data_IF_417230849246
#
_entry.id   IF_417230849246
#
_cell.length_a   1.000
_cell.length_b   1.000
_cell.length_c   1.000
_cell.angle_alpha   90.00
_cell.angle_beta   90.00
_cell.angle_gamma   90.00
#
_symmetry.space_group_name_H-M   'P 1'
#
loop_
_entity.id
_entity.type
_entity.pdbx_description
1 polymer ?
#
# COMPACT_ATOMS: atom_id res chain seq x y z
N UNK A 1 10.67 5.94 26.05
CA UNK A 1 11.28 5.99 24.88
C UNK A 1 12.57 6.78 25.25
N UNK A 2 13.46 5.81 24.89
CA UNK A 2 14.84 7.08 24.86
C UNK A 2 15.09 7.98 23.83
N UNK A 3 15.69 8.98 23.29
CA UNK A 3 15.94 9.85 22.24
C UNK A 3 16.48 8.88 20.94
N UNK A 4 17.25 7.78 21.35
CA UNK A 4 17.48 7.25 20.43
C UNK A 4 16.59 6.62 19.28
N UNK A 5 15.54 6.14 20.02
CA UNK A 5 14.53 5.47 19.54
C UNK A 5 13.47 6.93 18.82
N UNK A 6 13.75 7.68 19.64
CA UNK A 6 12.91 8.85 18.64
C UNK A 6 13.25 9.05 17.21
N UNK A 7 14.71 9.27 16.86
CA UNK A 7 15.49 9.22 16.03
C UNK A 7 15.00 8.08 14.56
N UNK A 8 14.84 6.90 15.59
CA UNK A 8 14.68 5.68 14.19
C UNK A 8 13.29 5.78 13.63
N UNK A 9 12.26 6.12 14.64
CA UNK A 9 11.04 6.52 13.93
C UNK A 9 11.32 7.83 13.38
N UNK A 10 11.95 8.52 13.11
CA UNK A 10 12.20 9.60 12.69
C UNK A 10 12.16 9.22 11.10
N UNK A 11 13.15 8.62 10.83
CA UNK A 11 13.81 7.93 10.06
C UNK A 11 12.92 7.25 9.10
N UNK A 12 12.24 6.88 9.80
CA UNK A 12 11.34 5.51 9.10
C UNK A 12 10.20 6.45 8.41
N UNK A 13 9.91 7.94 8.45
CA UNK A 13 9.11 8.39 7.74
C UNK A 13 9.24 8.40 6.55
N UNK A 14 10.22 8.88 5.74
CA UNK A 14 9.67 9.38 4.13
C UNK A 14 9.35 7.61 3.57
N UNK A 15 9.88 6.47 3.74
CA UNK A 15 9.53 4.93 4.01
C UNK A 15 8.02 5.11 3.69
N UNK A 16 7.59 5.33 4.92
CA UNK A 16 6.20 5.33 5.55
C UNK A 16 5.35 6.38 4.35
N UNK A 17 5.62 7.11 4.09
CA UNK A 17 4.94 8.23 3.34
C UNK A 17 5.18 7.40 2.11
N UNK A 18 6.19 6.69 0.92
CA UNK A 18 6.04 6.29 0.38
C UNK A 18 5.26 5.14 -0.35
N UNK A 19 5.02 4.11 1.04
CA UNK A 19 4.35 3.34 0.89
C UNK A 19 2.94 3.68 1.10
N UNK A 20 2.41 4.06 1.91
CA UNK A 20 1.31 5.00 1.72
C UNK A 20 0.51 5.46 0.87
N UNK A 21 1.19 6.14 -0.06
CA UNK A 21 1.22 6.76 -1.54
C UNK A 21 0.93 5.61 -2.07
N UNK A 22 1.50 4.23 -2.31
CA UNK A 22 1.57 3.24 -3.00
C UNK A 22 -0.11 2.79 -2.17
N UNK A 23 -0.21 2.56 -1.34
CA UNK A 23 -1.52 1.68 -0.77
C UNK A 23 -2.70 2.50 -1.52
N UNK A 24 -3.22 3.74 -0.97
CA UNK A 24 -3.95 4.77 -0.99
C UNK A 24 -4.08 5.45 -1.95
N UNK A 25 -3.38 5.80 -2.92
CA UNK A 25 -3.38 6.49 -4.38
C UNK A 25 -3.65 7.90 -4.18
N UNK A 26 -3.80 8.37 -2.79
CA UNK A 26 -4.29 9.72 -2.37
C UNK A 26 -3.55 10.48 -1.17
N UNK A 27 -2.77 11.74 -1.82
CA UNK A 27 -1.52 11.72 -1.06
C UNK A 27 -2.33 12.02 0.25
N UNK A 28 -3.59 12.93 0.60
CA UNK A 28 -4.08 13.64 2.15
C UNK A 28 -4.69 12.13 2.62
N UNK A 29 -4.83 11.65 2.40
CA UNK A 29 -4.99 9.73 2.70
C UNK A 29 -3.90 9.38 3.00
N UNK A 30 -2.65 9.10 2.59
CA UNK A 30 -1.45 8.64 2.30
C UNK A 30 -0.92 9.31 4.00
N UNK A 31 -1.00 10.74 4.05
CA UNK A 31 -0.60 11.83 5.02
C UNK A 31 -0.91 11.11 6.42
N UNK A 32 -2.40 10.86 6.19
CA UNK A 32 -3.21 10.42 7.85
C UNK A 32 -2.89 9.00 7.97
N UNK A 33 -2.53 8.04 7.14
CA UNK A 33 -2.67 7.05 7.04
C UNK A 33 -1.22 7.17 8.24
N UNK A 34 0.03 7.70 7.30
CA UNK A 34 1.13 8.25 8.12
C UNK A 34 0.90 8.59 9.87
N UNK A 35 0.01 9.53 10.17
CA UNK A 35 -0.26 10.01 10.98
C UNK A 35 -0.43 8.77 12.11
N UNK A 36 -1.17 8.02 11.39
CA UNK A 36 -2.35 7.25 12.68
C UNK A 36 -1.23 6.30 12.78
N UNK A 37 -0.06 6.16 11.98
CA UNK A 37 0.31 4.85 11.91
C UNK A 37 1.79 5.07 13.56
N UNK A 38 1.63 6.89 12.97
CA UNK A 38 3.15 7.31 14.23
C UNK A 38 2.38 7.28 15.09
N UNK A 39 1.18 7.38 15.64
CA UNK A 39 0.63 7.96 16.97
C UNK A 39 0.25 6.38 17.51
N UNK A 40 0.42 4.86 16.86
CA UNK A 40 -0.04 3.77 17.43
C UNK A 40 1.52 3.48 17.22
N UNK A 41 2.26 3.38 16.97
CA UNK A 41 3.75 3.25 17.15
C UNK A 41 4.42 3.86 18.43
N UNK A 42 3.63 4.68 18.32
CA UNK A 42 4.56 5.76 19.77
C UNK A 42 3.64 5.06 20.82
N UNK A 43 2.40 4.56 20.75
CA UNK A 43 1.57 4.35 22.05
C UNK A 43 1.85 2.67 22.68
N UNK A 44 1.98 2.26 21.78
CA UNK A 44 3.14 0.58 21.48
C UNK A 44 4.31 0.53 21.81
N UNK A 45 5.27 1.86 21.17
CA UNK A 45 6.52 1.69 21.60
C UNK A 45 6.92 0.73 22.74
N UNK A 46 6.70 1.34 24.06
CA UNK A 46 6.97 0.24 25.34
C UNK A 46 6.29 -1.54 25.19
N UNK A 47 5.63 -1.74 24.54
CA UNK A 47 5.12 -3.01 24.15
C UNK A 47 6.39 -3.51 23.03
N UNK A 48 6.93 -3.23 22.16
CA UNK A 48 8.09 -3.76 21.53
C UNK A 48 9.16 -4.10 22.06
N UNK A 49 9.11 -5.68 21.96
CA UNK A 49 9.96 -6.58 22.85
C UNK A 49 11.44 -6.28 21.99
N UNK A 50 11.82 -5.07 20.77
CA UNK A 50 12.66 -5.34 19.98
C UNK A 50 13.20 -6.12 19.48
N UNK A 51 11.99 -7.44 19.18
CA UNK A 51 12.39 -8.20 18.13
C UNK A 51 11.73 -8.11 16.81
N UNK A 52 13.41 -8.43 16.13
CA UNK A 52 12.66 -8.01 14.47
C UNK A 52 13.10 -6.02 14.31
N UNK A 53 13.53 -5.97 13.10
CA UNK A 53 13.17 -4.57 12.66
C UNK A 53 12.63 -3.86 13.24
N UNK A 54 12.90 -2.42 13.71
CA UNK A 54 11.71 -1.33 13.73
C UNK A 54 11.05 -1.24 12.43
N UNK A 55 11.82 -0.96 10.78
CA UNK A 55 11.27 -0.59 10.19
C UNK A 55 10.05 -1.51 10.05
N UNK A 56 10.31 -2.63 9.63
CA UNK A 56 9.19 -3.67 9.42
C UNK A 56 8.22 -3.81 10.66
N UNK A 57 8.48 -3.46 11.62
CA UNK A 57 7.54 -3.81 12.63
C UNK A 57 6.45 -1.80 12.21
N UNK A 58 7.18 -0.84 12.01
CA UNK A 58 6.40 0.29 11.62
C UNK A 58 5.61 -0.28 10.39
N UNK A 59 5.59 -0.92 9.16
CA UNK A 59 5.12 -1.33 8.03
C UNK A 59 4.20 -2.33 8.45
N UNK A 60 4.63 -3.43 9.45
CA UNK A 60 2.87 -4.12 10.08
C UNK A 60 2.05 -3.11 10.71
N UNK A 61 2.26 -2.31 11.44
CA UNK A 61 1.31 -1.26 12.05
C UNK A 61 0.64 -0.90 10.67
N UNK A 62 1.34 -0.08 10.15
CA UNK A 62 0.48 0.99 8.51
C UNK A 62 -0.33 -0.01 7.88
N UNK A 63 -0.23 -1.69 7.96
CA UNK A 63 -0.57 -2.12 6.77
C UNK A 63 -1.69 -2.75 7.66
N UNK A 64 -1.25 -2.88 8.48
CA UNK A 64 -2.71 -3.59 9.57
C UNK A 64 -3.79 -2.21 9.69
N UNK A 65 -3.47 -1.41 10.03
CA UNK A 65 -4.41 -0.14 10.27
C UNK A 65 -4.99 0.33 8.86
N UNK A 66 -4.04 0.38 7.68
CA UNK A 66 -4.84 0.12 6.32
C UNK A 66 -5.92 -0.72 6.21
N UNK A 67 -5.68 -2.31 6.31
CA UNK A 67 -6.56 -3.17 6.52
C UNK A 67 -7.69 -3.26 6.78
N UNK A 68 -7.75 -2.58 8.15
CA UNK A 68 -8.78 -2.51 9.08
C UNK A 68 -9.45 -1.14 8.72
N UNK A 69 -8.95 -0.07 8.06
CA UNK A 69 -9.82 0.87 7.37
C UNK A 69 -10.85 0.63 6.33
N UNK A 70 -9.87 -0.23 4.96
CA UNK A 70 -10.95 -0.93 4.07
C UNK A 70 -11.95 -1.63 4.55
N UNK A 71 -11.61 -2.64 5.37
CA UNK A 71 -12.54 -3.41 5.68
C UNK A 71 -14.39 -2.63 6.74
N UNK A 72 -13.57 -1.20 6.96
CA UNK A 72 -14.34 -0.87 8.05
C UNK A 72 -15.17 0.15 6.76
N UNK A 73 -14.75 0.79 5.74
CA UNK A 73 -15.29 1.28 4.48
C UNK A 73 -15.97 0.46 3.85
N UNK A 74 -15.86 -0.89 3.35
CA UNK A 74 -16.47 -1.70 2.89
C UNK A 74 -18.14 -1.91 3.26
N UNK A 75 -17.90 -2.66 4.50
CA UNK A 75 -18.55 -2.17 5.59
C UNK A 75 -20.32 -1.58 5.28
N UNK A 76 -19.37 -0.04 5.64
CA UNK A 76 -20.30 1.25 5.67
C UNK A 76 -21.07 1.16 4.17
N UNK A 77 -19.68 0.95 2.83
CA UNK A 77 -20.65 1.30 1.90
C UNK A 77 -21.63 0.34 1.19
N UNK A 78 -21.40 -0.89 1.65
CA UNK A 78 -22.30 -2.36 1.71
C UNK A 78 -23.91 -1.60 2.64
N UNK A 79 -23.70 -1.26 3.69
CA UNK A 79 -24.93 -0.36 4.40
C UNK A 79 -25.31 0.84 3.53
N UNK A 80 -24.59 1.33 2.82
CA UNK A 80 -24.92 2.47 2.60
C UNK A 80 -25.57 2.55 1.31
N UNK A 81 -25.08 1.14 0.14
CA UNK A 81 -25.97 0.92 -0.73
C UNK A 81 -27.35 -0.09 -0.91
N UNK A 82 -27.99 0.29 0.01
CA UNK A 82 -29.22 0.77 0.42
C UNK A 82 -30.08 1.69 0.29
N UNK A 83 -29.09 3.15 -0.08
CA UNK A 83 -29.36 4.40 -0.10
C UNK A 83 -28.24 5.41 -1.05
N UNK A 84 -28.46 5.32 -2.41
CA UNK A 84 -27.61 5.58 -3.58
C UNK A 84 -26.65 6.10 -3.45
N UNK A 85 -25.26 7.02 -3.98
CA UNK A 85 -24.63 7.69 -3.73
C UNK A 85 -23.54 7.70 -5.15
N UNK A 86 -22.85 8.72 -5.73
CA UNK A 86 -22.35 8.79 -6.85
C UNK A 86 -20.99 8.85 -7.28
N UNK A 87 -20.10 8.65 -8.44
CA UNK A 87 -18.90 8.30 -9.03
C UNK A 87 -18.20 9.45 -8.16
N UNK A 88 -16.89 9.55 -8.02
CA UNK A 88 -15.40 10.17 -7.45
C UNK A 88 -14.74 10.65 -9.03
N UNK A 89 -14.08 12.19 -9.30
CA UNK A 89 -13.35 12.35 -10.20
C UNK A 89 -12.29 12.26 -10.02
N UNK A 90 -11.40 12.17 -11.02
CA UNK A 90 -10.44 12.50 -10.62
C UNK A 90 -9.64 13.23 -11.68
N UNK A 91 -8.92 14.85 -10.97
CA UNK A 91 -8.42 15.53 -11.17
C UNK A 91 -6.71 15.24 -12.41
N UNK A 92 -6.60 16.44 -13.28
CA UNK A 92 -5.77 15.87 -13.93
C UNK A 92 -4.51 17.36 -13.82
N UNK A 93 -3.26 17.50 -13.72
CA UNK A 93 -2.20 18.81 -14.05
C UNK A 93 -0.89 18.06 -14.63
N UNK A 94 -0.43 18.26 -15.50
CA UNK A 94 0.82 18.53 -15.99
C UNK A 94 2.01 17.66 -16.04
N UNK A 95 2.51 16.98 -17.52
CA UNK A 95 3.88 16.84 -18.04
C UNK A 95 4.52 15.92 -17.65
N UNK A 96 5.45 16.36 -16.76
CA UNK A 96 6.71 15.52 -16.65
C UNK A 96 5.58 14.67 -15.37
N UNK A 97 4.98 14.44 -14.80
CA UNK A 97 3.89 14.08 -14.21
C UNK A 97 3.30 12.76 -14.80
N UNK A 98 3.47 12.53 -16.48
CA UNK A 98 2.84 11.87 -17.05
C UNK A 98 3.63 10.33 -16.66
N UNK A 99 4.85 10.17 -16.75
CA UNK A 99 5.64 8.89 -16.12
C UNK A 99 5.16 8.45 -15.04
N UNK A 100 5.18 9.57 -14.17
CA UNK A 100 4.69 8.93 -12.43
C UNK A 100 3.17 8.94 -12.22
N UNK A 101 2.99 9.73 -12.95
CA UNK A 101 1.52 9.05 -12.94
C UNK A 101 0.74 7.46 -13.71
N UNK A 102 1.44 7.55 -14.67
CA UNK A 102 1.23 6.30 -15.48
C UNK A 102 1.84 4.82 -14.44
N UNK A 103 2.50 5.31 -13.54
CA UNK A 103 3.23 3.75 -12.36
C UNK A 103 2.36 4.02 -11.27
N UNK A 104 1.82 5.47 -10.97
CA UNK A 104 0.70 5.01 -9.87
C UNK A 104 -0.09 4.37 -10.18
N UNK A 105 -1.06 4.85 -11.61
CA UNK A 105 -2.40 4.37 -12.38
C UNK A 105 -1.93 2.27 -12.10
N UNK A 106 -0.84 2.38 -13.06
CA UNK A 106 -0.46 1.43 -13.05
C UNK A 106 -0.22 0.35 -11.76
N UNK A 107 0.06 0.67 -10.74
CA UNK A 107 0.27 0.37 -9.12
C UNK A 107 -0.82 0.22 -8.74
N UNK A 108 -1.98 1.38 -9.18
CA UNK A 108 -3.26 1.16 -8.86
C UNK A 108 -4.28 -0.05 -9.38
N UNK A 109 -3.94 -0.37 -10.14
CA UNK A 109 -4.73 -1.46 -11.20
C UNK A 109 -4.20 -2.83 -10.61
N UNK A 110 -3.32 -3.22 -9.89
CA UNK A 110 -2.73 -4.15 -9.48
C UNK A 110 -3.75 -4.88 -8.13
N UNK A 111 -4.02 -5.91 -8.53
CA UNK A 111 -4.51 -6.57 -7.10
C UNK A 111 -4.04 -6.11 -5.75
N UNK A 112 -4.43 -5.67 -4.67
CA UNK A 112 -4.31 -4.94 -3.33
C UNK A 112 -2.75 -5.83 -3.07
N UNK A 113 -3.01 -6.96 -3.15
CA UNK A 113 -1.99 -8.06 -2.64
C UNK A 113 -0.89 -7.92 -2.61
N UNK A 114 -1.01 -7.63 -4.13
CA UNK A 114 0.27 -8.24 -5.09
C UNK A 114 1.24 -6.64 -5.09
N UNK A 115 -0.01 -5.42 -4.87
CA UNK A 115 1.04 -4.28 -4.86
C UNK A 115 1.44 -4.09 -3.82
N UNK A 116 1.17 -4.24 -2.40
CA UNK A 116 1.66 -4.05 -1.21
C UNK A 116 3.33 -4.99 -1.36
N UNK A 117 2.63 -6.27 -1.85
CA UNK A 117 4.47 -7.08 -2.10
C UNK A 117 5.06 -6.49 -2.56
N UNK A 118 5.04 -6.14 -3.72
CA UNK A 118 5.83 -4.93 -4.71
C UNK A 118 6.24 -3.85 -4.08
N UNK A 119 5.53 -3.35 -3.53
CA UNK A 119 6.02 -1.75 -2.54
C UNK A 119 6.82 -2.21 -1.17
N UNK A 120 6.77 -2.77 -1.14
CA UNK A 120 7.81 -3.87 0.68
C UNK A 120 8.86 -3.81 -0.15
N UNK A 121 9.18 -4.72 -0.97
CA UNK A 121 10.42 -5.61 -1.32
C UNK A 121 10.99 -4.44 -2.63
N UNK A 122 10.18 -4.22 -3.62
CA UNK A 122 10.94 -3.51 -4.86
C UNK A 122 11.41 -1.67 -4.62
N UNK A 123 10.61 -1.51 -3.67
CA UNK A 123 9.91 0.01 -3.29
C UNK A 123 11.16 0.55 -2.03
N UNK A 124 10.37 -0.13 -1.06
CA UNK A 124 11.03 -0.02 0.46
C UNK A 124 12.13 -1.56 1.22
N UNK A 125 12.19 -1.64 -0.14
CA UNK A 125 13.81 -2.92 0.20
C UNK A 125 13.69 -3.74 1.36
N UNK A 126 12.24 -4.18 1.48
CA UNK A 126 12.31 -5.25 2.60
C UNK A 126 13.02 -6.72 2.34
N UNK A 127 13.62 -6.97 3.09
CA UNK A 127 13.59 -8.63 2.35
C UNK A 127 12.40 -10.04 2.63
N UNK A 128 12.19 -10.79 1.81
CA UNK A 128 11.21 -11.73 1.90
C UNK A 128 10.85 -11.94 3.22
N UNK A 129 11.81 -12.46 4.27
CA UNK A 129 10.68 -12.59 5.41
C UNK A 129 10.45 -11.34 6.39
N UNK A 130 10.75 -9.86 6.12
CA UNK A 130 10.20 -9.05 6.85
C UNK A 130 9.07 -8.75 6.00
N UNK A 131 8.68 -8.93 4.99
CA UNK A 131 7.66 -8.28 4.03
C UNK A 131 6.43 -9.70 4.37
N UNK A 132 7.03 -11.15 4.65
CA UNK A 132 5.96 -11.99 5.16
C UNK A 132 5.35 -11.72 6.46
N UNK A 133 5.86 -11.18 7.19
CA UNK A 133 5.82 -10.54 8.37
C UNK A 133 4.93 -9.09 9.11
N UNK A 134 5.20 -8.76 7.93
CA UNK A 134 4.35 -7.53 7.71
C UNK A 134 3.15 -7.59 7.56
N UNK A 135 2.55 -8.36 6.27
CA UNK A 135 1.85 -9.11 5.73
C UNK A 135 0.78 -10.04 6.46
N UNK A 136 1.48 -10.75 7.20
CA UNK A 136 1.35 -11.56 8.25
C UNK A 136 0.68 -12.74 6.99
N UNK A 137 1.77 -13.68 6.01
CA UNK A 137 1.77 -14.41 5.01
C UNK A 137 2.87 -15.24 4.88
N UNK A 138 3.10 -16.53 4.43
CA UNK A 138 3.88 -17.23 4.19
C UNK A 138 4.75 -16.84 3.39
N UNK A 139 5.90 -16.96 3.45
CA UNK A 139 7.06 -16.49 2.42
C UNK A 139 6.99 -17.41 1.33
N UNK A 140 6.75 -17.94 0.70
CA UNK A 140 5.92 -18.74 -0.45
C UNK A 140 5.13 -17.61 -1.31
N UNK A 141 4.18 -16.84 -0.18
CA UNK A 141 3.33 -16.31 -0.73
C UNK A 141 3.77 -14.60 -1.66
N UNK A 142 4.43 -14.33 -0.15
CA UNK A 142 5.11 -13.21 -0.45
C UNK A 142 5.98 -13.30 -2.11
N UNK A 143 6.60 -15.20 -2.17
CA UNK A 143 7.53 -14.49 -3.51
C UNK A 143 6.37 -15.03 -5.00
N UNK A 144 5.28 -15.69 -4.97
CA UNK A 144 4.36 -16.07 -5.96
C UNK A 144 3.58 -14.47 -6.00
N UNK A 145 3.39 -14.02 -5.14
CA UNK A 145 2.29 -12.93 -5.54
C UNK A 145 3.17 -11.75 -5.94
N UNK A 146 4.96 -11.68 -5.69
CA UNK A 146 5.59 -10.39 -6.36
C UNK A 146 5.99 -11.08 -7.38
N UNK A 147 6.31 -12.43 -7.62
CA UNK A 147 6.14 -12.74 -9.43
C UNK A 147 4.58 -12.12 -10.08
N UNK A 148 3.44 -12.49 -10.03
CA UNK A 148 2.63 -12.25 -10.61
C UNK A 148 2.44 -10.15 -10.65
N UNK A 149 2.76 -10.06 -9.70
CA UNK A 149 2.44 -8.66 -9.78
C UNK A 149 3.92 -7.81 -10.75
N UNK A 150 5.11 -8.33 -10.64
CA UNK A 150 5.96 -8.05 -11.53
C UNK A 150 5.80 -7.83 -13.18
N UNK A 151 5.21 -9.46 -13.43
CA UNK A 151 4.44 -9.85 -14.52
C UNK A 151 3.09 -8.87 -14.84
N UNK A 152 2.14 -8.28 -14.09
CA UNK A 152 1.34 -7.55 -14.95
C UNK A 152 1.25 -6.05 -14.84
N UNK A 153 2.33 -5.84 -13.68
CA UNK A 153 3.08 -4.34 -13.64
C UNK A 153 3.81 -4.25 -15.01
N UNK A 154 4.43 -5.16 -15.50
CA UNK A 154 4.89 -5.14 -16.61
C UNK A 154 4.14 -5.22 -17.95
N UNK A 155 2.74 -5.96 -18.12
CA UNK A 155 2.19 -5.66 -18.65
C UNK A 155 0.81 -4.32 -18.78
N UNK A 156 1.31 -4.30 -17.75
CA UNK A 156 0.13 -2.80 -17.74
C UNK A 156 0.92 -1.29 -18.65
N UNK A 157 2.31 -1.10 -17.78
CA UNK A 157 3.13 -0.45 -18.32
C UNK A 157 3.66 -0.27 -20.12
N UNK A 158 3.84 -1.85 -20.73
CA UNK A 158 3.50 -2.03 -21.92
C UNK A 158 2.14 -1.42 -22.66
N UNK A 159 1.01 -1.42 -21.89
CA UNK A 159 -0.20 -1.04 -22.53
C UNK A 159 -1.13 -2.54 -23.23
N UNK A 160 -0.61 -3.72 -22.65
CA UNK A 160 -1.03 -5.00 -23.26
C UNK A 160 -2.14 -5.48 -22.42
N UNK A 161 -2.60 -4.52 -21.46
CA UNK A 161 -4.23 -5.03 -21.04
C UNK A 161 -5.43 -4.07 -21.07
N UNK A 162 -5.05 -3.20 -22.07
CA UNK A 162 -6.01 -2.36 -22.51
C UNK A 162 -7.14 -3.08 -23.35
N UNK A 163 -6.67 -4.16 -24.13
CA UNK A 163 -7.70 -5.04 -24.99
C UNK A 163 -8.35 -5.96 -25.05
N UNK A 164 -9.05 -6.56 -23.96
CA UNK A 164 -9.44 -7.69 -23.74
C UNK A 164 -10.75 -7.64 -23.30
N UNK A 165 -11.61 -6.30 -23.95
CA UNK A 165 -13.10 -7.13 -23.99
C UNK A 165 -13.65 -7.57 -24.72
N UNK A 166 -13.50 -8.69 -25.43
CA UNK A 166 -14.04 -9.28 -26.51
C UNK A 166 -15.98 -9.01 -26.17
N UNK A 167 -16.31 -8.22 -27.31
CA UNK A 167 -17.85 -8.12 -27.28
C UNK A 167 -17.93 -9.18 -29.04
N UNK A 168 -18.28 -10.33 -28.10
CA UNK A 168 -19.11 -11.09 -28.99
C UNK A 168 -20.41 -10.95 -29.08
N UNK A 169 -20.64 -9.75 -29.97
CA UNK A 169 -22.16 -9.93 -30.72
C UNK A 169 -22.37 -10.36 -31.25
N UNK A 170 -23.33 -11.71 -31.21
CA UNK A 170 -24.39 -12.25 -32.31
C UNK A 170 -24.48 -11.97 -33.66
#
# INVERSE_FOLDING_TARGET
MRAEDEALILACIPSLRRYARGLTGDPHRADDLVQDTLERAWSRYSRWQRRGELRAWMFGIMHNHFIDGVRANGRRADQAALGDMPDAPVRATQTDHLEVRDLDRCLQALPAEQREVLLLICVEDLSYQEAAQVLDVPIGTVMSRLSRAREKLGALMQGRDSVSRLHRVK
#
